data_IF_684436292032
#
_entry.id   IF_684436292032
#
_cell.length_a   1.000
_cell.length_b   1.000
_cell.length_c   1.000
_cell.angle_alpha   90.00
_cell.angle_beta   90.00
_cell.angle_gamma   90.00
#
_symmetry.space_group_name_H-M   'P 1'
#
loop_
_entity.id
_entity.type
_entity.pdbx_description
1 polymer ?
#
# COMPACT_ATOMS: atom_id res chain seq x y z
N UNK A 1 -79.99 -22.70 34.90
CA UNK A 1 -81.49 -21.86 35.05
C UNK A 1 -81.30 -20.35 34.87
N UNK A 2 -81.66 -20.30 33.47
CA UNK A 2 -81.36 -18.88 32.97
C UNK A 2 -80.75 -18.10 31.88
N UNK A 3 -80.42 -18.98 31.01
CA UNK A 3 -79.85 -17.89 29.45
C UNK A 3 -81.05 -17.24 29.39
N UNK A 4 -80.73 -16.42 29.33
CA UNK A 4 -81.14 -15.52 28.68
C UNK A 4 -80.43 -15.22 27.18
N UNK A 5 -81.46 -15.20 26.41
CA UNK A 5 -81.67 -14.69 24.77
C UNK A 5 -81.08 -13.47 24.51
N UNK A 6 -80.42 -12.61 23.74
CA UNK A 6 -80.28 -11.75 22.52
C UNK A 6 -79.29 -12.10 21.39
N UNK A 7 -79.59 -12.40 20.10
CA UNK A 7 -79.04 -12.34 18.90
C UNK A 7 -78.76 -11.08 18.36
N UNK A 8 -77.69 -10.96 17.73
CA UNK A 8 -77.38 -10.22 16.73
C UNK A 8 -78.19 -8.89 15.92
N UNK A 9 -76.69 -7.89 15.83
CA UNK A 9 -75.97 -7.36 14.49
C UNK A 9 -74.89 -7.38 14.67
N UNK A 10 -74.46 -8.13 13.78
CA UNK A 10 -73.08 -7.88 13.02
C UNK A 10 -73.05 -7.00 11.57
N UNK A 11 -71.56 -7.04 11.59
CA UNK A 11 -70.97 -6.60 10.22
C UNK A 11 -71.53 -5.14 9.86
N UNK A 12 -69.84 -4.51 9.96
CA UNK A 12 -69.30 -3.80 8.76
C UNK A 12 -68.21 -2.51 9.36
N UNK A 13 -67.69 -2.56 10.52
CA UNK A 13 -66.57 -2.20 10.72
C UNK A 13 -64.99 -2.21 11.01
N UNK A 14 -64.95 -3.96 10.76
CA UNK A 14 -63.59 -4.65 10.92
C UNK A 14 -62.72 -4.89 8.89
N UNK A 15 -63.59 -4.60 8.00
CA UNK A 15 -63.16 -4.54 6.95
C UNK A 15 -62.60 -3.43 5.76
N UNK A 16 -62.98 -2.12 7.00
CA UNK A 16 -62.31 -0.68 6.13
C UNK A 16 -60.68 -0.47 6.58
N UNK A 17 -60.72 -1.16 7.66
CA UNK A 17 -59.48 -0.80 8.90
C UNK A 17 -58.20 -1.82 7.89
N UNK A 18 -58.22 -2.38 7.58
CA UNK A 18 -57.07 -3.45 6.85
C UNK A 18 -57.11 -3.36 5.66
N UNK A 19 -57.99 -2.77 4.92
CA UNK A 19 -57.54 -2.22 3.20
C UNK A 19 -56.84 -1.01 3.52
N UNK A 20 -57.63 0.30 4.11
CA UNK A 20 -56.85 1.34 4.66
C UNK A 20 -55.13 1.39 4.91
N UNK A 21 -55.09 0.46 6.17
CA UNK A 21 -53.35 0.05 6.15
C UNK A 21 -52.51 -0.36 4.96
N UNK A 22 -53.01 -1.66 4.09
CA UNK A 22 -52.21 -1.81 3.06
C UNK A 22 -52.37 -0.83 1.80
N UNK A 23 -53.20 0.24 1.37
CA UNK A 23 -53.18 0.90 0.69
C UNK A 23 -51.77 2.14 0.94
N UNK A 24 -51.96 2.72 2.07
CA UNK A 24 -50.61 3.67 2.97
C UNK A 24 -49.56 2.59 2.84
N UNK A 25 -49.28 1.52 3.43
CA UNK A 25 -48.06 0.65 3.38
C UNK A 25 -47.20 0.98 1.84
N UNK A 26 -48.48 0.38 0.79
CA UNK A 26 -48.46 0.19 -0.73
C UNK A 26 -47.90 1.78 -1.20
N UNK A 27 -48.62 2.81 -1.10
CA UNK A 27 -48.12 4.05 -1.61
C UNK A 27 -46.94 4.54 -1.09
N UNK A 28 -46.63 4.39 0.26
CA UNK A 28 -45.32 4.66 0.69
C UNK A 28 -44.37 3.72 0.13
N UNK A 29 -44.42 2.32 -0.33
CA UNK A 29 -42.84 1.48 -1.00
C UNK A 29 -43.19 2.41 -2.39
N UNK A 30 -44.67 2.84 -2.67
CA UNK A 30 -44.21 2.76 -4.52
C UNK A 30 -43.33 4.15 -4.11
N UNK A 31 -44.06 5.25 -3.05
CA UNK A 31 -43.16 6.39 -3.24
C UNK A 31 -41.31 6.55 -2.56
N UNK A 32 -41.23 5.63 -1.97
CA UNK A 32 -40.03 5.32 -1.16
C UNK A 32 -39.25 4.46 -2.58
N UNK A 33 -39.60 3.55 -2.86
CA UNK A 33 -39.08 3.00 -4.90
C UNK A 33 -39.11 4.02 -5.93
N UNK A 34 -40.03 4.86 -6.26
CA UNK A 34 -39.90 5.97 -7.21
C UNK A 34 -38.58 7.04 -6.23
N UNK A 35 -39.05 7.46 -4.61
CA UNK A 35 -37.67 7.75 -4.70
C UNK A 35 -36.27 7.08 -5.02
N UNK A 36 -36.36 6.21 -4.65
CA UNK A 36 -34.90 5.26 -4.98
C UNK A 36 -34.80 5.10 -6.71
N UNK A 37 -35.49 5.46 -7.35
CA UNK A 37 -35.65 5.25 -9.29
C UNK A 37 -35.35 6.78 -9.49
N UNK A 38 -35.72 7.82 -9.26
CA UNK A 38 -35.38 9.30 -9.45
C UNK A 38 -34.48 9.51 -8.58
N UNK A 39 -34.03 9.97 -7.49
CA UNK A 39 -32.62 10.54 -6.56
C UNK A 39 -31.65 10.15 -6.99
N UNK A 40 -31.25 8.18 -6.91
CA UNK A 40 -30.43 7.49 -6.92
C UNK A 40 -29.56 7.88 -8.30
N UNK A 41 -30.65 7.98 -9.18
CA UNK A 41 -29.91 8.06 -10.45
C UNK A 41 -29.40 10.09 -11.12
N UNK A 42 -29.87 10.75 -10.07
CA UNK A 42 -30.17 12.17 -10.33
C UNK A 42 -28.76 12.23 -9.39
N UNK A 43 -28.77 11.61 -8.56
CA UNK A 43 -27.48 11.38 -7.53
C UNK A 43 -26.20 11.05 -7.58
N UNK A 44 -26.31 9.83 -8.75
CA UNK A 44 -25.27 9.31 -9.73
C UNK A 44 -24.76 10.22 -10.80
N UNK A 45 -26.17 11.01 -11.24
CA UNK A 45 -25.47 11.73 -12.83
C UNK A 45 -24.84 12.79 -12.25
N UNK A 46 -25.10 13.52 -11.16
CA UNK A 46 -24.81 14.96 -10.27
C UNK A 46 -23.42 14.50 -9.95
N UNK A 47 -23.34 13.47 -9.25
CA UNK A 47 -21.86 12.96 -8.87
C UNK A 47 -20.54 13.19 -10.22
N UNK A 48 -21.16 11.99 -11.44
CA UNK A 48 -20.41 12.23 -12.48
C UNK A 48 -20.04 13.53 -13.50
N UNK A 49 -21.13 14.74 -13.21
CA UNK A 49 -20.48 15.70 -13.63
C UNK A 49 -19.65 16.24 -12.97
N UNK A 50 -19.91 16.31 -11.36
CA UNK A 50 -19.10 17.07 -10.45
C UNK A 50 -17.85 16.39 -10.67
N UNK A 51 -17.49 15.33 -10.83
CA UNK A 51 -16.67 14.27 -11.32
C UNK A 51 -15.36 15.25 -12.45
N UNK A 52 -16.55 15.36 -13.91
CA UNK A 52 -16.11 15.37 -14.65
C UNK A 52 -15.69 17.12 -15.02
N UNK A 53 -16.41 17.84 -13.97
CA UNK A 53 -16.34 19.07 -13.89
C UNK A 53 -14.44 19.55 -13.08
N UNK A 54 -14.37 18.38 -11.69
CA UNK A 54 -13.61 18.91 -11.18
C UNK A 54 -12.26 18.76 -11.82
N UNK A 55 -12.02 17.47 -12.76
CA UNK A 55 -11.08 16.29 -12.68
C UNK A 55 -10.93 16.80 -14.39
N UNK A 56 -11.90 18.10 -15.27
CA UNK A 56 -11.76 18.57 -16.47
C UNK A 56 -10.84 18.76 -16.86
N UNK A 57 -9.60 19.67 -15.78
CA UNK A 57 -8.53 20.70 -16.56
C UNK A 57 -7.25 19.72 -16.17
N UNK A 58 -7.18 18.54 -15.47
CA UNK A 58 -6.13 17.49 -15.07
C UNK A 58 -5.66 16.88 -15.86
N UNK A 59 -5.13 17.32 -16.83
CA UNK A 59 -4.64 16.41 -17.83
C UNK A 59 -3.06 16.07 -17.29
N UNK A 60 -2.67 15.06 -16.76
CA UNK A 60 -1.55 13.86 -16.59
C UNK A 60 -1.12 13.74 -18.01
N UNK A 61 -0.50 14.49 -18.72
CA UNK A 61 -0.13 14.84 -19.70
C UNK A 61 1.29 14.18 -19.63
N UNK A 62 1.95 13.92 -20.43
CA UNK A 62 2.80 12.63 -20.72
C UNK A 62 3.88 14.17 -20.88
N UNK A 63 4.53 15.01 -19.79
CA UNK A 63 5.43 15.77 -20.33
C UNK A 63 7.23 15.33 -19.64
N UNK A 64 7.18 14.41 -20.74
CA UNK A 64 8.53 13.76 -20.30
C UNK A 64 9.74 14.81 -21.08
N UNK A 65 10.48 15.36 -20.27
CA UNK A 65 11.88 16.70 -20.80
C UNK A 65 12.88 15.10 -20.47
N UNK A 66 13.80 14.45 -20.83
CA UNK A 66 14.12 13.42 -20.39
C UNK A 66 15.98 14.66 -20.65
N UNK A 67 15.73 15.50 -20.41
CA UNK A 67 17.19 16.13 -19.66
C UNK A 67 17.79 15.29 -18.63
N UNK A 68 17.62 13.91 -18.68
CA UNK A 68 18.88 12.81 -17.68
C UNK A 68 20.02 13.62 -18.09
N UNK A 69 20.52 14.42 -16.69
CA UNK A 69 22.13 14.76 -16.61
C UNK A 69 22.95 13.35 -16.39
N UNK A 70 23.40 13.04 -17.26
CA UNK A 70 24.50 12.02 -17.54
C UNK A 70 25.42 12.66 -16.96
N UNK A 71 25.33 12.81 -15.34
CA UNK A 71 26.44 12.81 -14.37
C UNK A 71 27.06 11.34 -14.63
N UNK A 72 28.15 11.11 -14.94
CA UNK A 72 29.03 10.30 -15.36
C UNK A 72 29.40 9.49 -13.95
N UNK A 73 29.15 8.14 -14.00
CA UNK A 73 29.65 6.79 -13.03
C UNK A 73 30.71 7.12 -13.07
N UNK A 74 31.04 7.78 -11.54
CA UNK A 74 32.24 7.49 -10.64
C UNK A 74 31.64 7.05 -9.58
N UNK A 75 32.02 5.67 -9.90
CA UNK A 75 31.72 4.46 -8.89
C UNK A 75 33.24 4.49 -7.78
N UNK A 76 33.95 5.54 -7.41
CA UNK A 76 34.88 5.51 -6.06
C UNK A 76 33.39 4.98 -4.98
N UNK A 77 33.16 3.65 -5.22
CA UNK A 77 33.22 2.95 -3.89
C UNK A 77 34.36 2.73 -2.63
N UNK A 78 34.22 3.96 -2.10
CA UNK A 78 35.23 3.93 -1.31
C UNK A 78 34.35 2.37 -0.34
N UNK A 79 35.76 1.43 -0.32
CA UNK A 79 35.79 -0.29 0.43
C UNK A 79 35.49 0.27 2.68
N UNK A 80 34.37 1.01 2.64
CA UNK A 80 33.86 0.94 4.30
C UNK A 80 33.71 -0.66 4.54
N UNK A 81 34.21 -1.48 5.47
CA UNK A 81 34.00 -2.88 5.79
C UNK A 81 32.02 -2.97 5.91
N UNK A 82 31.45 -3.44 4.72
CA UNK A 82 30.35 -3.49 4.62
C UNK A 82 30.26 -5.54 4.19
N UNK A 83 31.16 -5.83 5.14
CA UNK A 83 31.02 -7.23 4.96
C UNK A 83 29.96 -8.30 5.42
N UNK A 84 29.32 -7.19 6.01
CA UNK A 84 27.52 -8.03 6.90
C UNK A 84 26.83 -7.53 5.79
N UNK A 85 26.71 -6.47 5.05
CA UNK A 85 25.93 -6.25 4.15
C UNK A 85 25.29 -6.96 2.96
N UNK A 86 26.36 -7.51 2.45
CA UNK A 86 26.17 -8.94 1.45
C UNK A 86 25.71 -9.88 2.29
N UNK A 87 25.37 -10.55 3.39
CA UNK A 87 25.28 -11.53 4.20
C UNK A 87 23.71 -11.01 4.59
N UNK A 88 23.14 -9.89 4.87
CA UNK A 88 21.87 -9.19 5.46
C UNK A 88 20.93 -9.03 4.58
N UNK A 89 20.06 -9.60 4.61
CA UNK A 89 18.60 -9.36 3.51
C UNK A 89 17.63 -8.40 4.02
N UNK A 90 16.43 -7.98 3.10
CA UNK A 90 15.52 -7.34 3.32
C UNK A 90 15.04 -7.39 4.57
N UNK A 91 14.53 -8.79 4.79
CA UNK A 91 13.47 -9.27 5.68
C UNK A 91 14.30 -9.38 7.29
N UNK A 92 15.55 -9.50 7.16
CA UNK A 92 16.19 -8.87 8.48
C UNK A 92 16.03 -7.86 9.05
N UNK A 93 15.03 -6.85 8.10
CA UNK A 93 14.91 -5.73 8.57
C UNK A 93 13.60 -5.04 8.91
N UNK A 94 13.74 -4.17 10.04
CA UNK A 94 12.19 -2.90 10.62
C UNK A 94 12.61 -1.55 9.71
N UNK A 95 11.72 -1.11 8.99
CA UNK A 95 11.74 0.25 8.67
C UNK A 95 9.89 0.59 8.52
N UNK A 96 10.19 1.83 9.08
CA UNK A 96 9.24 3.23 9.03
C UNK A 96 8.59 3.28 7.56
N UNK A 97 7.09 2.96 7.67
CA UNK A 97 6.33 3.35 6.22
C UNK A 97 5.48 4.56 6.77
N UNK A 98 4.93 4.58 5.96
CA UNK A 98 3.39 5.99 6.03
C UNK A 98 2.38 5.56 5.55
N UNK A 99 1.04 5.71 5.79
CA UNK A 99 -0.07 5.51 4.75
C UNK A 99 -0.37 6.43 5.09
N UNK A 100 -1.22 7.03 3.23
CA UNK A 100 -1.47 7.96 2.54
C UNK A 100 -0.01 9.06 2.35
N UNK A 101 1.03 8.44 2.11
CA UNK A 101 1.85 9.50 2.20
C UNK A 101 1.97 10.64 1.15
N UNK A 102 0.65 10.95 0.19
CA UNK A 102 0.56 11.74 -1.12
C UNK A 102 -0.18 13.22 0.14
N UNK A 103 -1.35 12.05 1.27
CA UNK A 103 -2.40 13.17 2.08
C UNK A 103 -1.58 13.96 3.35
N UNK A 104 -0.16 14.05 2.61
CA UNK A 104 0.06 14.70 4.72
C UNK A 104 0.83 16.16 4.14
N UNK A 105 1.07 16.86 5.35
CA UNK A 105 1.52 17.99 5.25
C UNK A 105 3.04 18.25 4.82
N UNK A 106 3.77 17.30 4.91
CA UNK A 106 5.25 16.81 4.80
C UNK A 106 5.11 16.36 3.24
N UNK A 107 6.02 17.18 2.46
CA UNK A 107 6.19 15.97 1.36
C UNK A 107 6.61 14.80 1.31
N UNK A 108 6.33 14.36 0.27
CA UNK A 108 6.92 12.27 0.10
C UNK A 108 8.41 12.56 0.06
N UNK A 109 8.85 13.38 -0.93
CA UNK A 109 11.09 13.59 -0.35
C UNK A 109 11.34 13.95 0.89
N UNK A 110 10.46 15.01 1.55
CA UNK A 110 10.81 14.96 3.07
C UNK A 110 10.55 13.84 4.51
N UNK A 111 9.39 13.32 3.86
CA UNK A 111 9.56 11.95 4.56
C UNK A 111 10.58 10.90 4.08
N UNK A 112 10.61 10.99 3.02
CA UNK A 112 12.14 9.72 2.77
C UNK A 112 13.18 10.71 3.74
N UNK A 113 13.41 11.50 3.72
CA UNK A 113 14.59 12.58 4.22
C UNK A 113 14.50 11.89 5.55
N UNK A 114 13.58 11.85 6.30
CA UNK A 114 13.07 11.54 7.67
C UNK A 114 13.16 10.02 8.00
N UNK A 115 13.85 9.33 6.89
CA UNK A 115 13.87 7.33 6.92
C UNK A 115 12.89 6.60 6.68
N UNK A 116 11.83 7.70 6.32
CA UNK A 116 10.26 6.75 6.14
C UNK A 116 11.41 5.73 4.55
N UNK A 117 10.89 4.68 4.33
CA UNK A 117 11.41 3.51 3.42
C UNK A 117 9.93 2.76 3.00
N UNK A 118 8.56 3.17 3.19
CA UNK A 118 7.21 2.86 2.38
C UNK A 118 6.88 4.18 1.99
N UNK A 119 6.43 4.11 0.92
CA UNK A 119 5.36 5.33 0.67
C UNK A 119 3.93 4.67 0.04
N UNK A 120 3.03 5.51 0.09
CA UNK A 120 1.58 4.99 0.00
C UNK A 120 0.93 6.00 -0.89
N UNK A 121 0.42 5.36 -2.18
CA UNK A 121 -0.40 6.36 -3.56
C UNK A 121 -1.65 5.75 -3.20
N UNK A 122 -2.35 6.30 -3.49
CA UNK A 122 -4.25 6.31 -3.97
C UNK A 122 -4.01 6.18 -4.98
N UNK A 123 -3.96 5.34 -5.93
CA UNK A 123 -4.00 5.65 -7.59
C UNK A 123 -5.42 5.56 -7.99
N UNK A 124 -6.53 6.49 -8.77
CA UNK A 124 -7.38 6.61 -9.06
C UNK A 124 -7.45 6.58 -10.54
N UNK A 125 -8.22 5.73 -11.03
CA UNK A 125 -8.66 5.26 -12.60
C UNK A 125 -9.75 6.52 -12.82
N UNK A 126 -9.51 7.15 -14.01
CA UNK A 126 -10.08 8.37 -14.72
C UNK A 126 -10.96 7.92 -15.90
N UNK A 127 -11.77 7.59 -16.54
CA UNK A 127 -12.14 7.20 -17.60
C UNK A 127 -11.88 8.43 -18.69
N UNK A 128 -11.03 8.09 -19.63
CA UNK A 128 -10.96 8.90 -20.91
C UNK A 128 -9.28 9.78 -20.77
N UNK A 129 -8.73 9.25 -20.27
CA UNK A 129 -7.22 10.67 -20.33
C UNK A 129 -6.56 10.11 -20.29
N UNK A 130 -6.07 8.56 -20.42
CA UNK A 130 -4.94 7.96 -20.19
C UNK A 130 -3.74 8.51 -18.95
N UNK A 131 -4.22 9.07 -18.28
CA UNK A 131 -3.53 9.41 -16.64
C UNK A 131 -3.85 9.18 -15.43
N UNK A 132 -3.14 8.72 -14.76
CA UNK A 132 -4.11 8.43 -12.93
C UNK A 132 -4.09 9.27 -12.05
N UNK A 133 -4.87 9.81 -11.22
CA UNK A 133 -4.50 11.04 -10.11
C UNK A 133 -4.60 9.78 -9.33
N UNK A 134 -3.82 11.00 -7.88
CA UNK A 134 -3.16 10.31 -6.42
C UNK A 134 -4.42 11.21 -5.78
N UNK A 135 -5.09 10.47 -4.44
CA UNK A 135 -5.58 11.38 -3.89
C UNK A 135 -6.43 10.31 -3.02
N UNK A 136 -6.70 11.11 -2.10
CA UNK A 136 -7.50 9.91 -0.35
C UNK A 136 -9.20 9.26 -1.04
N UNK A 137 -9.97 10.90 -1.09
CA UNK A 137 -11.37 10.42 -1.49
C UNK A 137 -11.75 11.36 -2.37
N UNK A 138 -12.42 10.31 -3.78
CA UNK A 138 -12.90 11.47 -4.66
C UNK A 138 -14.06 12.39 -4.59
N UNK A 139 -13.91 12.72 -4.73
CA UNK A 139 -14.62 14.92 -4.20
C UNK A 139 -15.04 15.42 -2.60
N UNK A 140 -14.64 14.17 -2.18
CA UNK A 140 -14.80 14.46 -0.72
C UNK A 140 -13.52 14.73 0.08
N UNK A 141 -12.21 14.35 -0.18
CA UNK A 141 -11.09 14.40 0.23
C UNK A 141 -9.85 14.24 -0.89
N UNK A 142 -9.63 15.26 -1.56
CA UNK A 142 -9.12 15.30 -3.22
C UNK A 142 -7.56 15.72 -2.84
N UNK A 143 -7.10 16.32 -1.31
CA UNK A 143 -6.09 16.96 -1.47
C UNK A 143 -4.77 15.60 -1.25
N UNK A 144 -3.98 16.67 -2.38
CA UNK A 144 -2.74 15.50 -2.36
C UNK A 144 -1.12 16.28 -2.41
N UNK A 145 -0.08 16.20 -1.85
CA UNK A 145 1.17 17.14 -2.38
C UNK A 145 1.73 16.77 -3.90
N UNK A 146 1.20 15.57 -4.55
CA UNK A 146 1.38 15.15 -5.83
C UNK A 146 0.03 14.95 -6.24
N UNK A 147 -0.16 15.49 -7.40
CA UNK A 147 -1.41 14.98 -8.36
C UNK A 147 -1.46 14.30 -9.27
N UNK A 148 -0.27 13.92 -10.49
CA UNK A 148 -0.53 12.91 -11.33
C UNK A 148 0.67 11.96 -10.56
N UNK A 149 0.13 10.92 -10.89
CA UNK A 149 1.22 9.61 -10.52
C UNK A 149 2.73 10.01 -10.97
N UNK A 150 2.56 10.40 -12.35
CA UNK A 150 4.10 10.65 -13.07
C UNK A 150 4.49 11.66 -11.88
N UNK A 151 4.09 13.01 -11.50
CA UNK A 151 4.55 14.16 -10.78
C UNK A 151 5.40 13.10 -9.51
N UNK A 152 4.17 12.13 -8.53
CA UNK A 152 4.54 11.42 -7.83
C UNK A 152 5.76 10.93 -7.70
N UNK A 153 5.62 9.93 -8.76
CA UNK A 153 7.11 8.95 -9.12
C UNK A 153 8.46 9.36 -9.67
N UNK A 154 8.17 10.80 -10.44
CA UNK A 154 9.03 12.02 -10.36
C UNK A 154 9.72 12.54 -9.06
N UNK A 155 9.05 12.89 -8.07
CA UNK A 155 9.37 13.28 -6.40
C UNK A 155 10.40 11.89 -6.18
N UNK A 156 9.78 11.04 -6.09
CA UNK A 156 10.67 9.61 -5.81
C UNK A 156 12.11 9.61 -6.15
N UNK A 157 12.00 9.48 -7.96
CA UNK A 157 13.24 9.49 -8.88
C UNK A 157 14.24 10.82 -8.28
N UNK A 158 14.04 12.07 -7.94
CA UNK A 158 14.74 12.54 -7.93
C UNK A 158 15.13 12.99 -6.25
N UNK A 159 14.34 12.34 -5.45
CA UNK A 159 14.97 11.84 -4.05
C UNK A 159 16.13 11.09 -4.00
N UNK A 160 15.50 9.40 -5.22
CA UNK A 160 16.63 8.49 -5.13
C UNK A 160 17.46 9.03 -5.91
N UNK A 161 17.60 10.05 -6.62
CA UNK A 161 19.04 10.16 -7.43
C UNK A 161 19.62 10.89 -6.56
N UNK A 162 19.56 12.13 -5.77
CA UNK A 162 20.47 12.61 -4.49
C UNK A 162 20.69 12.22 -3.49
N UNK A 163 20.28 10.70 -3.48
CA UNK A 163 20.55 9.93 -2.47
C UNK A 163 21.13 8.04 -2.66
N UNK A 164 21.94 7.99 -3.99
CA UNK A 164 21.82 7.15 -4.76
C UNK A 164 22.23 5.64 -3.32
N UNK A 165 22.64 5.30 -2.54
CA UNK A 165 22.78 5.06 -1.55
C UNK A 165 21.56 4.69 -0.65
N UNK A 166 20.66 5.40 -0.85
CA UNK A 166 19.34 5.20 0.27
C UNK A 166 19.55 3.71 0.39
N UNK A 167 18.61 3.30 1.05
CA UNK A 167 17.86 2.20 1.71
C UNK A 167 17.18 1.86 1.05
N UNK A 168 16.46 0.25 0.32
CA UNK A 168 15.36 0.12 -0.31
C UNK A 168 14.27 0.60 -0.07
N UNK A 169 13.44 1.50 -0.63
CA UNK A 169 11.82 2.03 -0.99
C UNK A 169 10.57 1.37 -1.10
N UNK A 170 9.42 0.84 -0.67
CA UNK A 170 9.02 0.34 -1.06
C UNK A 170 7.87 1.43 -1.67
N UNK A 171 7.04 0.86 -2.65
CA UNK A 171 6.40 2.17 -2.90
C UNK A 171 5.19 0.96 -3.53
N UNK A 172 4.21 1.86 -2.31
CA UNK A 172 3.05 1.07 -2.01
C UNK A 172 1.69 1.78 -3.13
N UNK A 173 0.81 0.70 -3.78
CA UNK A 173 0.13 1.34 -4.85
C UNK A 173 -1.19 0.77 -4.90
N UNK A 174 -2.18 1.73 -3.68
CA UNK A 174 -3.41 1.12 -4.00
C UNK A 174 -4.39 1.31 -4.98
N UNK A 175 -4.89 0.55 -6.14
CA UNK A 175 -5.47 1.14 -6.97
C UNK A 175 -6.80 1.24 -6.81
N UNK A 176 -7.19 2.75 -6.70
CA UNK A 176 -8.80 3.11 -6.44
C UNK A 176 -9.68 3.12 -7.72
N UNK A 177 -10.82 3.14 -7.31
CA UNK A 177 -12.45 3.26 -8.42
C UNK A 177 -12.92 4.62 -8.50
N UNK A 178 -14.11 4.54 -8.93
CA UNK A 178 -15.14 5.18 -8.37
C UNK A 178 -15.47 5.01 -7.08
N UNK A 179 -15.33 6.09 -6.15
CA UNK A 179 -15.58 5.85 -4.51
C UNK A 179 -16.96 4.95 -4.49
N UNK A 180 -18.11 5.26 -5.77
CA UNK A 180 -19.22 4.25 -5.09
C UNK A 180 -18.96 2.60 -5.48
N UNK A 181 -18.34 2.44 -6.41
CA UNK A 181 -17.98 0.96 -6.63
C UNK A 181 -16.85 0.16 -6.04
N UNK A 182 -16.24 1.18 -5.50
CA UNK A 182 -15.55 0.83 -4.09
C UNK A 182 -16.17 0.47 -2.73
N UNK A 183 -16.79 1.46 -2.81
CA UNK A 183 -18.17 1.37 -1.43
C UNK A 183 -19.16 0.43 -1.90
N UNK A 184 -20.08 0.62 -2.74
CA UNK A 184 -21.28 -0.36 -2.68
C UNK A 184 -21.09 -1.71 -3.27
N UNK A 185 -20.14 -1.40 -4.34
CA UNK A 185 -20.49 -3.08 -5.45
C UNK A 185 -19.23 -3.99 -4.83
N UNK A 186 -18.21 -3.66 -4.23
CA UNK A 186 -17.22 -4.40 -4.39
C UNK A 186 -16.25 -5.03 -5.56
N UNK A 187 -17.09 -3.93 -7.04
CA UNK A 187 -16.43 -4.12 -7.85
C UNK A 187 -15.60 -2.92 -8.38
N UNK A 188 -14.31 -2.86 -8.10
CA UNK A 188 -12.93 -1.85 -8.18
C UNK A 188 -13.45 -1.09 -9.94
N UNK A 189 -13.77 -2.23 -11.14
CA UNK A 189 -13.39 -1.73 -12.20
C UNK A 189 -11.94 -1.87 -12.84
N UNK A 190 -11.29 -2.54 -11.52
CA UNK A 190 -9.58 -2.73 -11.97
C UNK A 190 -9.83 -3.97 -13.02
N UNK A 191 -8.76 -3.58 -13.74
CA UNK A 191 -8.52 -4.34 -15.10
C UNK A 191 -6.95 -4.37 -15.20
N UNK A 192 -6.67 -5.77 -15.33
CA UNK A 192 -5.25 -5.88 -15.86
C UNK A 192 -4.24 -5.34 -16.76
N UNK A 193 -5.69 -4.42 -18.20
CA UNK A 193 -5.22 -2.91 -18.74
C UNK A 193 -4.50 -2.07 -17.58
N UNK A 194 -5.02 -1.52 -16.51
CA UNK A 194 -4.62 -0.68 -15.58
C UNK A 194 -3.23 -1.01 -15.10
N UNK A 195 -2.95 -2.32 -14.16
CA UNK A 195 -1.61 -2.98 -14.21
C UNK A 195 -0.48 -2.63 -15.03
N UNK A 196 -0.96 -3.32 -16.37
CA UNK A 196 -0.20 -2.98 -17.68
C UNK A 196 0.40 -0.86 -17.43
N UNK A 197 -0.39 -0.16 -17.85
CA UNK A 197 -0.81 1.04 -17.77
C UNK A 197 0.21 1.82 -16.51
N UNK A 198 -0.03 1.56 -15.31
CA UNK A 198 0.73 1.96 -14.24
C UNK A 198 2.21 1.46 -14.62
N UNK A 199 2.70 0.17 -15.05
CA UNK A 199 3.73 -0.55 -14.78
C UNK A 199 4.87 0.30 -15.97
N UNK A 200 3.74 0.62 -16.91
CA UNK A 200 4.51 1.45 -17.79
C UNK A 200 4.66 2.96 -17.49
N UNK A 201 3.98 3.32 -16.53
CA UNK A 201 4.54 4.79 -16.19
C UNK A 201 5.72 4.52 -15.09
N UNK A 202 5.56 3.94 -14.21
CA UNK A 202 7.05 3.52 -13.46
C UNK A 202 8.04 3.28 -14.41
N UNK A 203 8.05 2.22 -15.54
CA UNK A 203 9.39 1.86 -16.10
C UNK A 203 9.62 3.33 -17.55
N UNK A 204 8.60 4.65 -17.42
CA UNK A 204 8.91 5.83 -18.50
C UNK A 204 9.89 6.32 -17.16
N UNK A 205 9.94 6.21 -16.02
CA UNK A 205 10.10 7.25 -14.96
C UNK A 205 11.63 6.51 -14.45
N UNK A 206 11.66 5.39 -13.87
CA UNK A 206 12.46 4.60 -13.20
C UNK A 206 13.04 3.96 -14.00
N UNK A 207 14.32 3.71 -14.23
CA UNK A 207 15.20 2.98 -15.08
C UNK A 207 15.04 1.61 -13.90
N UNK A 208 15.52 0.67 -14.96
CA UNK A 208 15.17 -1.12 -14.18
C UNK A 208 15.91 -1.61 -13.56
N UNK A 209 17.37 -1.05 -13.63
CA UNK A 209 18.24 -1.05 -12.57
C UNK A 209 18.19 -0.24 -11.10
N UNK A 210 17.67 0.59 -11.16
CA UNK A 210 16.75 1.24 -9.86
C UNK A 210 15.59 0.24 -9.28
N UNK A 211 14.78 -0.99 -10.40
CA UNK A 211 13.81 -1.51 -9.00
C UNK A 211 14.18 -2.85 -8.97
N UNK A 212 13.18 -3.27 -7.87
CA UNK A 212 13.64 -4.91 -7.00
C UNK A 212 12.38 -4.94 -7.57
N UNK A 213 12.11 -6.70 -8.47
CA UNK A 213 11.09 -7.26 -9.01
C UNK A 213 10.55 -8.25 -9.11
N UNK A 214 9.43 -9.15 -8.46
CA UNK A 214 9.28 -10.35 -7.91
C UNK A 214 9.72 -11.23 -8.64
N UNK A 215 10.01 -11.49 -9.84
CA UNK A 215 10.79 -12.33 -10.30
C UNK A 215 12.40 -12.60 -10.22
N UNK A 216 13.26 -11.77 -9.35
CA UNK A 216 14.49 -11.35 -9.08
C UNK A 216 14.40 -12.46 -7.96
N UNK A 217 13.47 -12.31 -7.03
CA UNK A 217 13.62 -13.13 -5.23
C UNK A 217 12.78 -14.16 -6.19
N UNK A 218 12.02 -14.60 -7.01
CA UNK A 218 11.68 -16.00 -7.38
C UNK A 218 12.95 -16.92 -8.11
N UNK A 219 14.17 -16.06 -8.66
CA UNK A 219 15.01 -17.08 -9.01
C UNK A 219 14.58 -18.19 -10.32
N UNK A 220 14.93 -19.26 -9.63
CA UNK A 220 14.64 -20.53 -10.61
C UNK A 220 14.02 -21.71 -9.81
N UNK A 221 13.06 -20.90 -8.95
CA UNK A 221 12.22 -22.09 -7.63
C UNK A 221 10.08 -21.83 -8.60
N UNK A 222 10.09 -22.68 -8.44
CA UNK A 222 8.42 -22.77 -8.96
C UNK A 222 7.69 -21.66 -8.27
N UNK A 223 7.80 -20.85 -7.53
CA UNK A 223 6.96 -19.78 -6.80
C UNK A 223 7.73 -19.07 -5.97
N UNK A 224 7.62 -17.72 -5.76
CA UNK A 224 8.12 -16.74 -4.56
C UNK A 224 8.19 -17.58 -2.95
N UNK A 225 6.98 -17.80 -2.78
CA UNK A 225 7.20 -18.70 -1.28
C UNK A 225 8.30 -19.77 -1.51
N UNK A 226 8.38 -20.43 -2.29
CA UNK A 226 9.27 -21.67 -2.27
C UNK A 226 10.33 -21.32 -2.00
N UNK A 227 10.81 -20.16 -2.98
CA UNK A 227 12.28 -19.35 -3.06
C UNK A 227 12.51 -18.61 -1.40
N UNK A 228 11.71 -18.12 -1.01
CA UNK A 228 12.12 -17.47 0.36
C UNK A 228 12.12 -18.61 1.50
N UNK A 229 11.15 -19.97 1.44
CA UNK A 229 11.18 -20.83 2.13
C UNK A 229 12.58 -21.41 1.99
N UNK A 230 13.20 -21.79 1.09
CA UNK A 230 14.81 -22.21 0.63
C UNK A 230 15.77 -21.40 1.35
N UNK A 231 15.12 -20.04 0.98
CA UNK A 231 16.36 -18.89 1.82
C UNK A 231 16.43 -19.16 3.01
N UNK A 232 15.32 -19.16 3.85
CA UNK A 232 15.03 -19.28 5.46
C UNK A 232 16.14 -20.69 5.95
N UNK A 233 15.54 -21.69 5.19
CA UNK A 233 16.36 -22.77 5.40
C UNK A 233 17.40 -22.98 5.44
N UNK A 234 18.19 -21.68 4.31
CA UNK A 234 19.80 -21.44 4.51
C UNK A 234 20.58 -21.02 5.23
N UNK A 235 19.68 -19.76 5.84
CA UNK A 235 20.01 -19.30 7.49
C UNK A 235 19.95 -19.77 8.27
N UNK A 236 19.06 -20.89 8.53
CA UNK A 236 18.73 -22.09 9.39
C UNK A 236 20.21 -22.51 10.03
N UNK A 237 20.60 -22.90 9.12
CA UNK A 237 21.67 -23.51 8.55
C UNK A 237 23.08 -22.50 8.80
N UNK A 238 22.94 -21.55 9.15
CA UNK A 238 24.15 -20.66 9.03
C UNK A 238 24.54 -20.15 8.16
N UNK A 239 23.88 -20.50 6.57
CA UNK A 239 24.32 -19.88 5.31
C UNK A 239 23.41 -19.00 5.23
N UNK A 240 24.36 -17.48 5.22
CA UNK A 240 23.58 -16.57 4.59
C UNK A 240 24.04 -15.83 2.99
N UNK A 241 24.77 -16.84 2.43
CA UNK A 241 25.36 -16.02 0.52
C UNK A 241 24.18 -16.11 -0.05
N UNK A 242 24.21 -15.42 -0.64
CA UNK A 242 23.03 -14.89 -2.10
C UNK A 242 23.19 -16.11 -3.19
N UNK A 243 21.95 -16.62 -3.24
CA UNK A 243 21.82 -18.14 -4.27
C UNK A 243 21.28 -17.49 -5.38
N UNK A 244 21.06 -16.20 -5.86
CA UNK A 244 20.54 -16.01 -6.91
C UNK A 244 18.45 -15.90 -6.72
N UNK A 245 18.23 -16.34 -5.28
CA UNK A 245 16.53 -16.35 -4.78
C UNK A 245 16.59 -15.82 -3.86
N UNK A 246 15.39 -15.32 -3.15
CA UNK A 246 15.17 -15.10 -2.53
C UNK A 246 15.26 -13.63 -2.28
N UNK A 247 15.13 -12.87 -0.94
CA UNK A 247 15.70 -11.61 -0.83
C UNK A 247 17.09 -10.78 -0.93
N UNK A 248 17.04 -10.23 -2.10
CA UNK A 248 18.67 -10.07 -2.53
C UNK A 248 19.26 -9.11 -1.19
N UNK A 249 21.07 -9.24 -0.87
CA UNK A 249 21.50 -8.84 -0.21
C UNK A 249 21.29 -7.52 -0.21
N UNK A 250 21.16 -6.44 1.12
CA UNK A 250 21.00 -5.22 1.36
C UNK A 250 22.25 -4.64 0.78
N UNK A 251 23.52 -4.69 0.38
CA UNK A 251 24.48 -4.12 -0.74
C UNK A 251 23.78 -3.92 -1.93
N UNK A 252 22.86 -4.99 -2.64
CA UNK A 252 22.40 -4.61 -3.84
C UNK A 252 20.92 -4.18 -3.83
N UNK A 253 20.45 -4.18 -2.76
CA UNK A 253 19.00 -3.68 -2.51
C UNK A 253 19.33 -1.93 -2.67
N UNK A 254 20.32 -1.23 -2.17
CA UNK A 254 20.71 0.73 -1.97
C UNK A 254 20.37 0.97 -3.66
N UNK A 255 19.35 1.81 -2.81
CA UNK A 255 19.35 2.59 -4.33
C UNK A 255 18.25 2.09 -5.24
N UNK A 256 17.42 1.43 -4.59
CA UNK A 256 16.31 0.86 -5.44
C UNK A 256 14.80 0.86 -5.01
N UNK A 257 14.17 0.75 -5.61
CA UNK A 257 12.26 0.74 -5.31
C UNK A 257 11.54 0.01 -6.09
N UNK A 258 10.84 -0.61 -4.51
CA UNK A 258 9.96 -1.67 -5.01
C UNK A 258 8.61 -1.65 -5.06
N UNK A 259 8.30 -1.97 -6.76
CA UNK A 259 7.06 -1.64 -7.11
C UNK A 259 5.66 -2.92 -6.12
N UNK A 260 4.80 -1.97 -5.08
CA UNK A 260 4.06 -2.74 -4.55
C UNK A 260 2.46 -3.07 -5.08
N UNK A 261 1.77 -3.82 -5.10
CA UNK A 261 0.70 -3.45 -5.75
C UNK A 261 -0.38 -4.06 -3.85
N UNK A 262 -0.60 -2.79 -3.48
CA UNK A 262 -1.76 -2.94 -2.61
C UNK A 262 -3.06 -3.59 -2.30
N UNK A 263 -3.48 -4.87 -2.02
CA UNK A 263 -5.21 -5.62 -2.47
C UNK A 263 -5.13 -6.11 -0.70
N UNK A 264 -5.23 -5.60 -0.07
CA UNK A 264 -5.76 -6.01 1.55
C UNK A 264 -7.15 -5.58 1.84
N UNK A 265 -7.97 -5.19 0.82
CA UNK A 265 -9.08 -4.41 1.06
C UNK A 265 -10.48 -5.60 0.36
N UNK A 266 -9.96 -5.99 -0.75
CA UNK A 266 -10.83 -6.59 -1.68
C UNK A 266 -10.27 -8.12 -2.32
N UNK A 267 -9.17 -8.71 -2.17
CA UNK A 267 -8.58 -9.70 -2.93
C UNK A 267 -8.89 -9.54 -4.93
N UNK A 268 -8.59 -8.46 -5.18
CA UNK A 268 -8.58 -8.02 -6.26
C UNK A 268 -8.00 -8.27 -7.27
N UNK A 269 -6.54 -9.11 -6.80
CA UNK A 269 -5.75 -9.98 -7.45
C UNK A 269 -6.16 -11.28 -7.59
N UNK A 270 -7.02 -12.25 -6.76
CA UNK A 270 -7.78 -13.26 -7.34
C UNK A 270 -8.26 -12.85 -8.73
N UNK A 271 -9.03 -11.78 -8.49
CA UNK A 271 -10.49 -11.60 -9.71
C UNK A 271 -9.45 -11.11 -11.27
N UNK A 272 -7.99 -11.05 -11.34
CA UNK A 272 -7.12 -10.46 -12.55
C UNK A 272 -6.53 -11.95 -12.81
N UNK A 273 -6.91 -12.44 -14.28
CA UNK A 273 -6.17 -13.27 -14.76
C UNK A 273 -4.88 -12.97 -15.50
N UNK A 274 -4.30 -12.17 -15.64
CA UNK A 274 -2.93 -11.54 -15.62
C UNK A 274 -2.23 -11.99 -14.41
N UNK A 275 -2.81 -12.09 -13.51
CA UNK A 275 -2.41 -12.59 -11.60
C UNK A 275 -2.46 -13.95 -11.66
N UNK A 276 -3.46 -14.42 -12.12
CA UNK A 276 -3.85 -15.96 -11.84
C UNK A 276 -3.66 -17.07 -13.28
N UNK A 277 -3.55 -16.46 -14.20
CA UNK A 277 -3.98 -17.46 -15.61
C UNK A 277 -2.52 -17.42 -16.37
N UNK A 278 -2.17 -16.21 -17.00
CA UNK A 278 -1.07 -16.23 -17.98
C UNK A 278 0.17 -15.09 -16.63
N UNK A 279 1.08 -16.09 -15.83
CA UNK A 279 1.49 -15.71 -14.68
C UNK A 279 2.97 -14.02 -15.07
N UNK A 280 3.11 -14.33 -16.40
CA UNK A 280 4.32 -14.06 -16.91
C UNK A 280 4.65 -12.70 -17.38
N UNK A 281 3.61 -11.36 -16.77
CA UNK A 281 3.98 -10.23 -16.93
C UNK A 281 3.83 -9.40 -15.94
N UNK A 282 2.36 -9.62 -15.24
CA UNK A 282 2.44 -8.58 -13.78
C UNK A 282 2.63 -9.19 -12.53
N UNK A 283 2.82 -10.48 -12.24
CA UNK A 283 3.30 -10.68 -11.10
C UNK A 283 4.67 -10.41 -11.05
N UNK A 284 5.58 -10.27 -12.48
CA UNK A 284 7.08 -10.12 -12.42
C UNK A 284 6.88 -8.65 -11.89
N UNK A 285 6.26 -7.48 -11.69
CA UNK A 285 6.67 -6.38 -11.95
C UNK A 285 5.74 -5.71 -10.22
N UNK A 286 5.15 -6.39 -10.09
CA UNK A 286 4.64 -5.91 -8.59
C UNK A 286 4.49 -7.24 -7.62
N UNK A 287 5.06 -6.20 -6.54
CA UNK A 287 4.94 -7.65 -5.09
C UNK A 287 3.72 -7.46 -4.90
N UNK A 288 2.26 -7.99 -4.67
CA UNK A 288 1.25 -8.06 -4.31
C UNK A 288 1.06 -8.21 -2.39
N UNK A 289 1.14 -7.09 -1.82
CA UNK A 289 0.85 -6.88 -0.41
C UNK A 289 -0.41 -7.63 -0.17
N UNK A 290 -0.79 -8.54 0.10
CA UNK A 290 -2.32 -9.12 0.78
C UNK A 290 -2.52 -10.05 2.11
N UNK A 291 -3.43 -10.73 2.28
CA UNK A 291 -3.69 -11.17 3.46
C UNK A 291 -3.37 -12.66 3.74
N UNK A 292 -3.63 -13.37 2.50
CA UNK A 292 -3.71 -14.53 2.46
C UNK A 292 -2.40 -14.97 2.61
N UNK A 293 -1.69 -15.30 3.62
CA UNK A 293 -0.37 -16.07 3.92
C UNK A 293 -0.21 -16.93 3.01
N UNK A 294 -1.06 -18.04 2.24
CA UNK A 294 -0.61 -19.01 1.73
C UNK A 294 -0.50 -18.97 0.00
N UNK A 295 -0.69 -18.25 -0.32
CA UNK A 295 -0.56 -17.54 -1.73
C UNK A 295 0.79 -17.97 -2.00
N UNK A 296 0.77 -19.06 -3.21
CA UNK A 296 2.31 -18.99 -4.16
C UNK A 296 2.96 -18.00 -4.47
N UNK A 297 2.99 -16.71 -4.59
CA UNK A 297 3.37 -15.22 -4.53
C UNK A 297 3.57 -14.46 -3.46
N UNK A 298 3.30 -14.62 -2.51
CA UNK A 298 2.87 -13.91 -1.09
C UNK A 298 4.12 -14.31 -0.96
N UNK A 299 4.78 -12.36 -1.49
CA UNK A 299 6.29 -12.36 -0.37
C UNK A 299 5.80 -11.29 0.75
N UNK A 300 5.11 -10.03 0.66
CA UNK A 300 4.52 -9.27 1.52
C UNK A 300 3.00 -9.76 1.86
N UNK A 301 3.01 -9.64 3.39
CA UNK A 301 1.80 -9.81 4.09
C UNK A 301 1.25 -8.40 4.46
N UNK A 302 0.05 -8.23 4.24
CA UNK A 302 -0.83 -7.35 5.67
C UNK A 302 -1.44 -7.49 6.08
N UNK A 303 -1.33 -7.42 7.70
CA UNK A 303 -1.90 -7.52 8.99
C UNK A 303 -2.27 -6.10 9.67
N UNK A 304 -3.99 -5.56 9.45
CA UNK A 304 -4.09 -4.30 9.70
C UNK A 304 -4.36 -4.76 11.46
N UNK A 305 -4.63 -5.68 12.06
CA UNK A 305 -4.51 -6.05 13.25
C UNK A 305 -3.52 -7.52 13.84
N UNK A 306 -2.92 -6.38 15.04
CA UNK A 306 -1.83 -7.55 15.66
C UNK A 306 -1.78 -8.02 17.11
N UNK A 307 -3.07 -7.79 17.47
CA UNK A 307 -3.55 -8.40 18.81
C UNK A 307 -4.33 -9.08 19.16
N UNK A 308 -4.66 -9.74 17.90
CA UNK A 308 -5.52 -11.43 17.83
C UNK A 308 -4.76 -12.50 17.79
N UNK A 309 -5.13 -13.36 18.60
CA UNK A 309 -4.21 -14.74 18.30
C UNK A 309 -4.01 -15.43 16.97
N UNK A 310 -5.36 -15.22 16.16
CA UNK A 310 -5.17 -16.11 14.56
C UNK A 310 -4.02 -14.55 13.90
N UNK A 311 -3.86 -13.44 14.00
CA UNK A 311 -2.94 -12.42 13.83
C UNK A 311 -1.55 -12.66 13.97
N UNK A 312 -1.51 -13.03 15.21
CA UNK A 312 0.09 -13.58 15.54
C UNK A 312 0.55 -15.30 14.93
N UNK A 313 -0.40 -15.96 14.80
CA UNK A 313 0.21 -17.34 14.35
C UNK A 313 0.02 -17.06 12.75
N UNK A 314 -0.64 -16.23 12.11
CA UNK A 314 -0.28 -15.43 10.50
C UNK A 314 1.32 -14.67 10.81
N UNK A 315 1.36 -13.75 11.96
CA UNK A 315 2.97 -13.15 11.69
C UNK A 315 4.10 -14.29 12.01
N UNK A 316 3.91 -15.28 12.82
CA UNK A 316 4.67 -16.43 13.20
C UNK A 316 5.03 -17.36 12.01
N UNK A 317 4.08 -17.52 11.54
CA UNK A 317 4.07 -18.44 9.88
C UNK A 317 4.86 -17.91 9.01
N UNK A 318 4.60 -16.60 8.47
CA UNK A 318 4.69 -15.12 7.68
C UNK A 318 6.35 -15.36 7.84
N UNK A 319 6.81 -15.11 9.16
CA UNK A 319 8.35 -14.82 9.64
C UNK A 319 9.23 -16.20 9.45
N UNK A 320 8.80 -17.18 9.28
CA UNK A 320 9.21 -18.79 9.40
C UNK A 320 9.69 -19.02 8.20
N UNK A 321 8.35 -18.50 6.91
CA UNK A 321 8.67 -18.79 5.38
C UNK A 321 9.64 -17.19 5.15
N UNK A 322 9.67 -16.24 5.73
CA UNK A 322 11.06 -15.62 4.42
C UNK A 322 10.08 -14.72 4.14
N UNK A 323 8.59 -14.17 4.95
CA UNK A 323 7.80 -12.90 4.42
C UNK A 323 8.27 -11.80 4.93
N UNK A 324 7.78 -10.62 4.44
CA UNK A 324 7.62 -9.25 4.96
C UNK A 324 6.52 -9.10 5.28
N UNK A 325 6.40 -8.31 6.74
CA UNK A 325 4.96 -8.02 7.24
C UNK A 325 4.81 -6.56 7.07
N UNK A 326 3.85 -6.04 6.84
CA UNK A 326 2.99 -4.59 6.87
C UNK A 326 1.94 -4.52 7.64
N UNK A 327 2.07 -4.00 8.62
CA UNK A 327 1.19 -3.37 9.42
C UNK A 327 0.73 -1.81 9.64
N UNK A 328 -0.34 -1.28 9.52
CA UNK A 328 -0.90 0.46 9.58
C UNK A 328 -1.44 0.01 11.08
N UNK A 329 -1.07 0.66 11.84
CA UNK A 329 -1.10 1.29 12.98
C UNK A 329 -2.19 2.87 13.25
N UNK A 330 -2.34 3.39 11.97
CA UNK A 330 -2.74 4.66 11.71
C UNK A 330 -1.97 5.60 12.74
N UNK A 331 -3.10 6.07 13.48
CA UNK A 331 -2.64 7.40 14.63
C UNK A 331 -2.64 6.67 15.36
N UNK A 332 -2.88 5.55 16.36
CA UNK A 332 -2.40 4.57 16.98
C UNK A 332 -1.03 3.83 17.27
N UNK A 333 -0.27 5.29 17.69
CA UNK A 333 1.17 4.78 17.98
C UNK A 333 1.60 3.88 19.47
N UNK A 334 -0.06 3.66 20.12
CA UNK A 334 0.14 2.79 21.39
C UNK A 334 0.89 1.65 20.56
N UNK A 335 0.31 1.22 19.47
CA UNK A 335 0.50 0.07 18.53
C UNK A 335 1.61 -0.53 18.29
N UNK A 336 2.67 0.70 18.11
CA UNK A 336 4.50 1.06 17.60
C UNK A 336 5.15 -0.16 18.14
N UNK A 337 5.41 0.20 20.20
CA UNK A 337 5.98 -1.31 20.70
C UNK A 337 5.92 -2.39 20.62
N UNK A 338 4.37 -2.85 20.13
CA UNK A 338 4.00 -4.24 20.16
C UNK A 338 4.11 -4.87 18.88
N UNK A 339 4.11 -3.84 18.15
CA UNK A 339 4.40 -4.30 16.12
C UNK A 339 5.92 -4.70 16.35
N UNK A 340 6.77 -3.77 16.49
CA UNK A 340 8.19 -3.59 16.89
C UNK A 340 8.37 -5.38 17.38
N UNK A 341 7.90 -5.30 18.67
CA UNK A 341 8.57 -6.70 19.37
C UNK A 341 7.91 -7.99 18.66
N UNK A 342 6.78 -7.87 17.79
CA UNK A 342 6.30 -9.06 16.97
C UNK A 342 7.24 -9.36 15.89
N UNK A 343 8.04 -8.28 15.74
CA UNK A 343 9.16 -8.60 14.09
C UNK A 343 8.18 -8.10 13.02
N UNK A 344 7.83 -7.48 12.80
CA UNK A 344 6.45 -6.64 11.97
C UNK A 344 7.61 -5.99 11.22
N UNK A 345 7.63 -5.97 10.29
CA UNK A 345 8.73 -5.59 9.34
C UNK A 345 8.57 -3.78 8.70
N UNK A 346 7.76 -3.71 8.32
CA UNK A 346 6.65 -2.57 7.82
C UNK A 346 6.10 -2.14 8.85
N UNK A 347 6.03 -0.75 9.63
CA UNK A 347 5.38 -0.29 10.46
C UNK A 347 4.95 1.07 10.50
N UNK A 348 3.06 0.87 9.31
CA UNK A 348 3.32 2.11 8.27
C UNK A 348 2.25 3.22 9.48
N UNK A 349 2.23 4.19 9.29
CA UNK A 349 1.40 5.45 10.51
C UNK A 349 0.71 6.46 9.56
N UNK A 350 0.33 7.54 10.25
CA UNK A 350 -0.64 8.47 9.42
C UNK A 350 0.31 9.50 9.66
N UNK A 351 1.24 9.92 8.88
CA UNK A 351 2.38 11.49 8.98
C UNK A 351 1.41 12.86 9.29
N UNK A 352 1.48 13.00 10.60
CA UNK A 352 0.82 14.14 11.04
C UNK A 352 1.65 14.75 12.30
N UNK A 353 2.14 16.17 11.74
CA UNK A 353 2.24 17.57 11.87
C UNK A 353 3.90 17.39 12.65
N UNK A 354 4.83 17.67 11.68
CA UNK A 354 6.44 17.92 11.82
C UNK A 354 6.06 19.47 11.08
N UNK A 355 7.41 19.75 12.35
CA UNK A 355 7.83 21.33 12.50
C UNK A 355 8.70 21.17 11.22
N UNK A 356 8.90 21.17 10.48
CA UNK A 356 9.88 21.63 9.39
C UNK A 356 10.62 23.31 9.18
N UNK A 357 11.53 23.11 9.31
CA UNK A 357 12.67 24.55 10.06
C UNK A 357 13.92 24.32 9.09
N UNK A 358 13.75 25.26 8.29
CA UNK A 358 15.14 25.08 7.18
C UNK A 358 16.46 25.63 7.97
N UNK A 359 16.48 26.08 9.20
CA UNK A 359 17.67 26.25 9.97
C UNK A 359 17.97 25.35 10.99
N UNK A 360 17.38 24.32 11.42
CA UNK A 360 17.34 23.97 12.49
C UNK A 360 16.52 21.99 12.01
N UNK A 361 17.08 20.76 12.31
CA UNK A 361 16.74 19.65 12.32
C UNK A 361 15.30 19.64 12.42
N UNK A 362 14.94 18.80 10.82
CA UNK A 362 13.45 18.84 10.85
C UNK A 362 12.78 17.71 12.09
N UNK A 363 11.82 18.17 12.91
CA UNK A 363 11.07 17.37 14.44
C UNK A 363 10.16 17.18 13.99
N UNK A 364 9.22 15.92 14.28
CA UNK A 364 8.41 15.31 13.80
C UNK A 364 7.60 14.89 15.08
N UNK A 365 6.50 15.45 15.98
CA UNK A 365 5.76 14.96 17.25
C UNK A 365 5.42 13.69 16.89
N UNK A 366 6.01 12.96 17.58
CA UNK A 366 5.22 11.37 17.09
C UNK A 366 6.04 10.46 16.14
N UNK A 367 7.05 10.84 15.54
CA UNK A 367 7.88 9.88 15.12
C UNK A 367 8.39 8.85 16.33
N UNK A 368 7.85 7.65 16.50
CA UNK A 368 8.65 6.42 17.56
C UNK A 368 9.43 6.70 18.06
N UNK A 369 9.70 7.41 18.65
CA UNK A 369 10.65 8.08 19.43
C UNK A 369 11.60 7.11 19.95
N UNK A 370 13.23 7.20 19.71
CA UNK A 370 14.29 6.74 19.99
C UNK A 370 14.75 5.89 19.05
N UNK A 371 14.14 4.55 18.37
CA UNK A 371 14.76 3.58 17.62
C UNK A 371 15.50 4.05 16.40
N UNK A 372 14.34 4.59 15.65
CA UNK A 372 14.48 5.06 14.15
C UNK A 372 14.78 6.58 13.86
N UNK A 373 15.11 7.40 15.24
CA UNK A 373 15.49 8.55 14.95
C UNK A 373 17.28 8.28 13.93
N UNK A 374 16.90 9.01 12.93
CA UNK A 374 18.25 9.00 12.21
C UNK A 374 18.62 7.62 12.11
N UNK A 375 17.64 6.53 11.96
CA UNK A 375 17.77 5.46 10.90
C UNK A 375 16.78 4.73 10.43
N UNK A 376 17.11 4.92 9.42
CA UNK A 376 15.86 4.24 8.31
C UNK A 376 15.56 2.91 8.68
N UNK A 377 16.43 1.91 8.78
CA UNK A 377 16.56 0.61 9.07
C UNK A 377 16.82 0.39 10.48
N UNK A 378 16.16 -1.31 11.36
CA UNK A 378 16.88 -1.44 12.54
C UNK A 378 16.82 -2.87 11.98
N UNK A 379 17.85 -3.68 12.59
CA UNK A 379 18.26 -5.02 12.92
C UNK A 379 16.61 -5.81 13.67
N UNK A 380 15.93 -6.35 12.56
CA UNK A 380 14.69 -7.28 12.96
C UNK A 380 15.12 -8.48 14.42
N UNK A 381 14.61 -8.28 15.35
CA UNK A 381 15.19 -9.37 16.30
C UNK A 381 14.30 -10.65 16.38
N UNK A 382 13.39 -11.02 15.40
CA UNK A 382 12.84 -12.35 14.93
C UNK A 382 13.09 -12.99 13.42
N UNK A 383 13.89 -12.11 13.06
CA UNK A 383 14.36 -12.82 11.26
C UNK A 383 16.04 -12.27 11.12
N UNK A 384 16.63 -11.57 11.88
CA UNK A 384 18.09 -11.01 11.42
C UNK A 384 18.57 -12.06 12.08
N UNK A 385 19.88 -12.36 11.57
CA UNK A 385 21.28 -13.19 12.26
C UNK A 385 21.39 -12.11 13.52
N UNK A 386 22.32 -13.14 14.51
CA UNK A 386 23.22 -12.22 15.79
C UNK A 386 23.94 -11.35 15.53
N UNK A 387 24.95 -11.36 14.17
CA UNK A 387 25.84 -10.64 13.37
C UNK A 387 25.26 -8.90 12.97
N UNK A 388 23.67 -9.19 12.77
CA UNK A 388 23.14 -8.07 12.58
C UNK A 388 23.42 -7.07 13.34
N UNK A 389 24.12 -5.85 12.54
CA UNK A 389 24.67 -4.82 13.72
C UNK A 389 24.78 -3.17 12.28
N UNK A 390 23.87 -2.56 12.60
CA UNK A 390 23.61 -1.09 11.96
C UNK A 390 23.83 -0.03 12.76
N UNK A 391 25.48 0.38 12.57
CA UNK A 391 25.54 1.84 13.08
C UNK A 391 25.03 2.95 12.31
N UNK A 392 25.10 4.14 13.30
CA UNK A 392 24.59 5.06 12.64
C UNK A 392 25.07 6.06 11.65
N UNK A 393 26.06 5.47 11.48
CA UNK A 393 27.07 6.56 11.04
C UNK A 393 27.89 5.49 9.62
N UNK A 394 27.35 4.54 9.57
CA UNK A 394 27.67 3.72 8.45
C UNK A 394 27.31 3.92 6.59
N UNK A 395 25.75 5.01 7.12
CA UNK A 395 25.37 6.21 5.95
C UNK A 395 24.59 6.96 6.77
N UNK A 396 25.33 7.99 6.11
CA UNK A 396 25.10 9.15 6.74
C UNK A 396 23.63 9.76 7.31
N UNK A 397 23.09 10.01 8.42
CA UNK A 397 21.66 10.73 8.62
C UNK A 397 21.21 10.91 7.66
N UNK A 398 21.65 11.42 6.69
CA UNK A 398 20.82 12.07 5.27
C UNK A 398 21.32 11.50 3.84
N UNK A 399 21.31 10.10 3.87
CA UNK A 399 22.24 9.58 3.05
C UNK A 399 23.57 10.19 2.35
N UNK A 400 24.22 11.14 2.59
CA UNK A 400 24.85 12.03 2.22
C UNK A 400 26.39 11.36 2.44
N UNK A 401 27.26 10.65 2.13
CA UNK A 401 28.50 10.58 2.53
C UNK A 401 29.31 11.85 1.88
N UNK A 402 29.79 12.43 2.56
CA UNK A 402 30.99 13.47 2.38
C UNK A 402 32.30 12.65 1.75
#
# INVERSE_FOLDING_TARGET
MFTDSQTVHGSTSLLFINRSRKYCLCRWLQNFILGFLIFIPLFMLSWYIAIKIRYKNNQCIRTYNSSVLNTSNNTNILSHNFTNFNQLALHHFQILGTHNSYHSEVSISSQMDFGIRQIELDVHIISGKGGYLVYHLQLIDDYTNCYCLSECLQLILKWSQRNRLHYPVFLFIEIKSMFYEDMVTGFTGVKCAHLESIKQQILTIFPSERLIAPDQIQGNFTSITAALKQQKLDEVHGNYSYHGYGWMPLASSLGKIMPVYLDDAHNIADRLTCLTKNPIAAYRFFFIAQSHIDRSYAAIVVLNTITTKQSETAIKTSLANGKIIRTSIFSNYKLYERAFELGIHIISFDFKKCIIDPLSTPYCNNLPNGLFLNKPLVCNSRTAPRFCEISVNQVGANGILF
#
